data_IF_880597063341
#
_entry.id   IF_880597063341
#
_cell.length_a   1.000
_cell.length_b   1.000
_cell.length_c   1.000
_cell.angle_alpha   90.00
_cell.angle_beta   90.00
_cell.angle_gamma   90.00
#
_symmetry.space_group_name_H-M   'P 1'
#
loop_
_entity.id
_entity.type
_entity.pdbx_description
1 polymer ?
#
# COMPACT_ATOMS: atom_id res chain seq x y z
N UNK A 1 22.72 24.16 -11.58
CA UNK A 1 23.81 23.27 -12.69
C UNK A 1 21.95 22.25 -11.56
N UNK A 2 21.06 22.32 -12.76
CA UNK A 2 19.91 21.47 -12.23
C UNK A 2 20.07 20.07 -12.69
N UNK A 3 20.39 18.91 -12.22
CA UNK A 3 20.61 17.77 -12.64
C UNK A 3 19.52 17.44 -12.56
N UNK A 4 18.62 17.37 -13.82
CA UNK A 4 17.25 16.57 -13.99
C UNK A 4 17.18 15.43 -13.88
N UNK A 5 17.54 14.32 -13.03
CA UNK A 5 17.19 13.26 -12.60
C UNK A 5 15.71 13.06 -12.82
N UNK A 6 15.25 12.57 -14.34
CA UNK A 6 13.75 12.16 -14.53
C UNK A 6 13.49 11.31 -13.60
N UNK A 7 12.62 12.09 -12.53
CA UNK A 7 11.12 11.99 -11.98
C UNK A 7 10.70 10.38 -12.46
N UNK A 8 11.13 9.44 -12.39
CA UNK A 8 9.99 7.85 -12.58
C UNK A 8 8.44 8.58 -12.80
N UNK A 9 7.52 8.63 -13.03
CA UNK A 9 6.21 8.11 -13.24
C UNK A 9 5.53 7.74 -11.96
N UNK A 10 4.93 8.16 -11.31
CA UNK A 10 4.75 6.99 -9.71
C UNK A 10 3.78 6.28 -10.58
N UNK A 11 4.43 5.26 -9.26
CA UNK A 11 3.90 3.74 -9.55
C UNK A 11 3.01 3.09 -9.37
N UNK A 12 1.67 2.81 -10.36
CA UNK A 12 0.57 2.30 -10.33
C UNK A 12 0.03 2.05 -9.17
N UNK A 13 -0.97 2.40 -8.12
CA UNK A 13 -1.98 1.70 -6.81
C UNK A 13 -3.20 0.80 -7.08
N UNK A 14 -2.81 -0.44 -7.28
CA UNK A 14 -3.57 -1.06 -7.02
C UNK A 14 -4.94 -1.84 -5.66
N UNK A 15 -5.59 -1.97 -5.58
CA UNK A 15 -6.63 -2.08 -4.72
C UNK A 15 -6.84 -3.61 -4.20
N UNK A 16 -6.54 -4.60 -3.15
CA UNK A 16 -7.15 -5.88 -3.25
C UNK A 16 -8.20 -5.33 -2.05
N UNK A 17 -9.54 -6.61 -2.71
CA UNK A 17 -10.53 -6.50 -2.12
C UNK A 17 -11.37 -5.34 -2.01
N UNK A 18 -12.49 -5.08 -0.61
CA UNK A 18 -12.76 -3.74 -0.29
C UNK A 18 -11.57 -2.78 -0.02
N UNK A 19 -10.17 -2.85 0.10
CA UNK A 19 -9.45 -1.49 0.44
C UNK A 19 -10.32 -0.25 0.41
N UNK A 20 -10.10 -0.18 -0.88
CA UNK A 20 -10.75 1.22 -1.64
C UNK A 20 -11.66 1.73 -1.40
N UNK A 21 -12.78 1.13 -1.14
CA UNK A 21 -14.39 1.20 -0.49
C UNK A 21 -14.20 1.60 1.12
N UNK A 22 -13.19 1.11 1.75
CA UNK A 22 -12.86 1.01 3.24
C UNK A 22 -12.21 2.43 3.47
N UNK A 23 -11.70 2.78 2.37
CA UNK A 23 -11.21 3.77 2.91
C UNK A 23 -11.75 5.16 2.44
N UNK A 24 -12.31 5.16 1.31
CA UNK A 24 -13.68 5.94 0.61
C UNK A 24 -14.51 6.22 1.90
N UNK A 25 -14.60 5.53 2.78
CA UNK A 25 -15.72 5.26 3.84
C UNK A 25 -15.60 6.19 5.34
N UNK A 26 -14.08 6.40 5.11
CA UNK A 26 -13.14 7.49 6.06
C UNK A 26 -13.31 9.29 6.04
N UNK A 27 -13.42 9.71 7.12
CA UNK A 27 -13.66 11.03 6.96
C UNK A 27 -12.48 11.70 5.98
N UNK A 28 -12.30 12.52 5.63
CA UNK A 28 -11.76 13.51 4.04
C UNK A 28 -10.35 13.85 4.63
N UNK A 29 -10.21 14.41 6.07
CA UNK A 29 -8.58 14.53 6.46
C UNK A 29 -7.97 13.37 6.39
N UNK A 30 -8.85 12.30 6.62
CA UNK A 30 -8.04 10.88 7.12
C UNK A 30 -7.75 10.32 5.50
N UNK A 31 -8.66 10.64 4.75
CA UNK A 31 -7.95 10.08 3.42
C UNK A 31 -7.15 10.72 2.58
N UNK A 32 -7.00 12.47 2.91
CA UNK A 32 -6.15 12.90 2.09
C UNK A 32 -4.59 12.59 2.63
N UNK A 33 -4.31 12.14 3.96
CA UNK A 33 -2.92 12.16 5.01
C UNK A 33 -2.69 10.75 4.57
N UNK A 34 -3.64 9.92 4.46
CA UNK A 34 -3.48 8.53 4.00
C UNK A 34 -2.65 8.30 2.21
N UNK A 35 -3.64 8.96 1.54
CA UNK A 35 -3.59 9.37 0.23
C UNK A 35 -2.07 10.31 -0.34
N UNK A 36 -1.83 11.02 0.34
CA UNK A 36 -0.68 11.79 0.26
C UNK A 36 0.88 10.99 0.89
N UNK A 37 0.45 10.16 2.14
CA UNK A 37 1.15 8.42 2.29
C UNK A 37 1.56 7.86 0.83
N UNK A 38 0.53 6.96 0.50
CA UNK A 38 0.52 6.46 -0.48
C UNK A 38 1.11 7.07 -2.02
N UNK A 39 1.18 8.03 -1.97
CA UNK A 39 1.72 9.19 -3.34
C UNK A 39 2.94 9.12 -3.00
N UNK A 40 4.16 8.92 -1.95
CA UNK A 40 5.08 8.90 -1.65
C UNK A 40 5.83 8.04 -1.73
N UNK A 41 5.01 7.01 -1.46
CA UNK A 41 5.69 5.24 -1.72
C UNK A 41 5.72 5.10 -3.60
N UNK A 42 4.51 5.53 -4.12
CA UNK A 42 4.15 5.64 -5.38
C UNK A 42 5.46 6.28 -6.68
N UNK A 43 6.03 7.04 -5.43
CA UNK A 43 7.54 8.23 -5.90
C UNK A 43 8.52 7.51 -5.68
N UNK A 44 8.53 6.48 -4.57
CA UNK A 44 9.31 5.33 -4.25
C UNK A 44 10.15 6.35 -2.86
N UNK A 45 9.29 7.43 -2.23
CA UNK A 45 9.95 7.90 -0.65
C UNK A 45 9.55 7.29 0.01
N UNK A 46 9.68 7.59 1.27
CA UNK A 46 9.59 7.10 2.65
C UNK A 46 8.69 7.96 3.15
N UNK A 47 7.34 8.04 4.00
CA UNK A 47 6.86 8.36 4.83
C UNK A 47 6.70 8.60 6.14
N UNK A 48 6.59 10.07 7.11
CA UNK A 48 6.72 9.99 8.18
C UNK A 48 5.75 9.04 9.10
N UNK A 49 4.59 8.99 8.66
CA UNK A 49 3.88 7.98 9.39
C UNK A 49 3.85 6.57 8.48
N UNK A 50 4.43 6.28 7.96
CA UNK A 50 4.55 4.73 7.36
C UNK A 50 5.86 3.80 8.78
N UNK A 51 4.95 2.88 8.84
CA UNK A 51 5.73 2.18 10.02
C UNK A 51 5.92 0.67 8.94
N UNK A 52 6.87 -0.62 9.54
CA UNK A 52 6.93 -1.71 9.13
C UNK A 52 5.84 -2.67 9.77
N UNK A 53 4.74 -3.44 9.50
CA UNK A 53 3.97 -4.32 10.08
C UNK A 53 5.00 -5.19 10.78
N UNK A 54 4.78 -5.86 11.79
CA UNK A 54 5.23 -6.76 12.63
C UNK A 54 4.58 -7.74 11.90
N UNK A 55 5.59 -9.01 12.08
CA UNK A 55 5.12 -10.62 11.25
C UNK A 55 5.01 -10.88 10.18
N UNK A 56 5.43 -9.88 9.22
CA UNK A 56 5.23 -10.03 7.79
C UNK A 56 7.03 -10.04 7.14
N UNK A 57 7.89 -10.53 8.12
CA UNK A 57 9.14 -10.73 7.56
C UNK A 57 9.97 -9.32 6.85
N UNK A 58 9.81 -8.30 7.66
CA UNK A 58 10.67 -6.93 7.35
C UNK A 58 9.70 -5.77 7.38
N UNK A 59 10.72 -4.99 6.14
CA UNK A 59 9.53 -3.51 5.25
C UNK A 59 9.18 -4.26 4.21
N UNK A 60 8.59 -5.27 4.43
CA UNK A 60 8.07 -5.88 2.93
C UNK A 60 5.91 -5.60 2.89
N UNK A 61 5.80 -5.12 4.55
CA UNK A 61 4.03 -4.94 4.56
C UNK A 61 4.14 -4.09 5.44
N UNK A 62 4.08 -2.46 4.65
CA UNK A 62 3.85 -1.11 5.28
C UNK A 62 2.36 -0.47 5.92
N UNK A 63 2.45 0.30 7.03
CA UNK A 63 1.40 0.62 7.40
C UNK A 63 1.43 2.28 7.40
N UNK A 64 0.53 2.90 7.42
CA UNK A 64 0.18 3.88 7.41
C UNK A 64 -0.61 4.52 8.65
N UNK A 65 -0.41 5.61 9.59
CA UNK A 65 -0.82 5.59 10.58
C UNK A 65 -1.71 7.08 10.49
N UNK A 66 -3.18 6.88 10.59
CA UNK A 66 -3.81 8.19 11.03
C UNK A 66 -4.66 8.60 11.56
N UNK A 67 -4.23 9.39 12.90
CA UNK A 67 -5.21 9.76 13.78
C UNK A 67 -6.26 10.63 12.91
N UNK A 68 -7.02 10.55 13.84
CA UNK A 68 -8.46 11.56 13.57
C UNK A 68 -9.19 11.45 14.50
N UNK A 69 -9.68 12.75 15.77
CA UNK A 69 -10.61 12.97 16.00
C UNK A 69 -10.91 11.44 17.36
N UNK A 70 -9.56 11.52 18.11
CA UNK A 70 -9.73 9.88 19.27
C UNK A 70 -9.60 8.50 18.50
N UNK A 71 -9.09 8.49 17.40
CA UNK A 71 -9.48 7.31 16.63
C UNK A 71 -7.86 7.07 15.88
N UNK A 72 -7.53 6.13 15.52
CA UNK A 72 -6.51 5.86 14.53
C UNK A 72 -6.90 5.40 13.38
N UNK A 73 -7.15 5.27 12.43
CA UNK A 73 -7.17 4.78 10.89
C UNK A 73 -6.08 4.20 10.62
N UNK A 74 -5.79 3.55 9.46
CA UNK A 74 -4.88 2.53 8.91
C UNK A 74 -5.16 2.12 7.78
N UNK A 75 -3.86 2.33 6.82
CA UNK A 75 -3.81 1.91 5.69
C UNK A 75 -2.42 0.68 5.46
N UNK A 76 -2.67 -0.45 5.24
CA UNK A 76 -1.76 -1.55 4.98
C UNK A 76 -1.47 -1.33 3.70
N UNK A 77 -0.44 -1.33 2.90
CA UNK A 77 0.25 -1.53 1.80
C UNK A 77 1.64 -2.56 1.74
N UNK A 78 1.77 -2.89 0.22
CA UNK A 78 2.54 -3.72 0.16
C UNK A 78 3.94 -3.11 -0.98
N UNK A 79 5.07 -3.07 -1.18
CA UNK A 79 6.05 -2.26 -2.34
C UNK A 79 7.11 -3.73 -2.29
N UNK A 80 6.85 -5.15 -1.88
CA UNK A 80 7.33 -5.95 -2.40
C UNK A 80 7.47 -6.24 -3.67
N UNK A 81 6.41 -5.94 -4.63
CA UNK A 81 6.09 -6.26 -5.92
C UNK A 81 6.63 -4.98 -7.17
N UNK A 82 7.82 -5.25 -7.93
CA UNK A 82 8.49 -4.39 -8.42
C UNK A 82 7.16 -3.53 -9.65
N UNK A 83 7.54 -2.09 -9.69
CA UNK A 83 6.21 -1.17 -10.17
C UNK A 83 5.05 -1.16 -9.80
N UNK A 84 4.98 -1.25 -8.92
CA UNK A 84 3.11 -1.16 -7.91
C UNK A 84 3.41 -1.35 -6.36
N UNK A 85 1.96 -0.56 -6.66
CA UNK A 85 1.66 -0.16 -5.18
C UNK A 85 0.61 -0.98 -4.72
N UNK A 86 0.69 -2.13 -3.66
CA UNK A 86 -0.83 -2.80 -3.39
C UNK A 86 -1.49 -2.65 -2.17
N UNK A 87 -2.69 -1.83 -1.80
CA UNK A 87 -3.01 -1.39 -0.63
C UNK A 87 -4.03 -2.78 -0.46
N UNK A 88 -3.55 -3.27 0.74
CA UNK A 88 -4.25 -4.44 1.01
C UNK A 88 -5.65 -4.23 2.03
N UNK A 89 -5.15 -3.28 2.83
CA UNK A 89 -6.65 -2.89 3.78
C UNK A 89 -6.59 -1.82 4.30
N UNK A 90 -7.86 -1.30 4.48
CA UNK A 90 -7.67 -0.03 5.13
C UNK A 90 -8.84 0.06 6.60
N UNK A 91 -8.55 0.02 7.51
CA UNK A 91 -9.67 -0.21 8.98
C UNK A 91 -9.46 1.05 9.72
N UNK A 92 -10.28 1.07 10.41
CA UNK A 92 -10.50 2.08 11.86
C UNK A 92 -10.09 1.09 12.98
N UNK A 93 -9.13 1.67 13.31
CA UNK A 93 -8.76 0.78 14.79
C UNK A 93 -9.66 1.69 15.80
N UNK A 94 -10.39 1.21 16.40
CA UNK A 94 -11.23 1.42 17.60
C UNK A 94 -10.35 1.15 18.68
N UNK A 95 -10.52 2.03 20.06
CA UNK A 95 -9.28 2.17 21.06
C UNK A 95 -9.93 0.80 22.01
N UNK A 96 -9.16 -0.37 21.84
CA UNK A 96 -9.76 -1.16 22.65
C UNK A 96 -7.60 -1.41 23.28
N UNK A 97 -7.58 -1.20 24.56
CA UNK A 97 -6.30 -1.35 25.47
C UNK A 97 -5.25 -2.65 24.30
N UNK A 98 -3.91 -2.06 23.80
CA UNK A 98 -3.19 -2.81 22.68
C UNK A 98 -2.56 -1.78 21.72
N UNK A 99 -1.30 -1.37 21.99
CA UNK A 99 -0.95 -0.84 20.65
C UNK A 99 -0.66 -1.93 19.54
N UNK A 100 -0.99 -3.47 19.20
CA UNK A 100 -1.14 -4.46 18.07
C UNK A 100 -2.77 -3.97 17.54
N UNK A 101 -2.17 -4.40 16.27
CA UNK A 101 -2.85 -4.48 15.28
C UNK A 101 -3.87 -6.28 15.23
N UNK A 102 -5.08 -6.22 15.95
CA UNK A 102 -5.46 -7.49 16.20
C UNK A 102 -5.83 -8.81 14.84
N UNK A 103 -5.72 -9.87 15.51
CA UNK A 103 -5.12 -10.88 14.91
C UNK A 103 -6.00 -11.20 13.68
N UNK A 104 -7.61 -10.74 13.40
CA UNK A 104 -8.40 -10.59 12.29
C UNK A 104 -8.02 -9.68 11.47
N UNK A 105 -7.35 -8.91 11.56
CA UNK A 105 -6.89 -7.86 10.79
C UNK A 105 -5.86 -8.35 10.15
N UNK A 106 -4.41 -8.87 10.73
CA UNK A 106 -3.60 -9.73 10.36
C UNK A 106 -3.66 -10.54 9.57
N UNK A 107 -4.59 -11.83 10.01
CA UNK A 107 -5.11 -12.92 9.32
C UNK A 107 -5.94 -12.46 7.51
N UNK A 108 -6.55 -11.15 7.67
CA UNK A 108 -6.89 -10.80 6.23
C UNK A 108 -6.04 -9.82 5.73
N UNK A 109 -5.22 -9.52 6.45
CA UNK A 109 -3.66 -9.10 5.54
C UNK A 109 -2.85 -10.33 4.91
N UNK A 110 -2.71 -11.53 5.42
CA UNK A 110 -2.47 -12.33 5.11
C UNK A 110 -2.62 -13.00 3.82
N UNK A 111 -4.22 -12.79 3.74
CA UNK A 111 -4.96 -13.59 2.58
C UNK A 111 -5.12 -12.50 1.54
N UNK A 112 -4.56 -11.17 1.49
CA UNK A 112 -5.14 -10.35 0.76
C UNK A 112 -3.45 -10.01 0.61
N UNK A 113 -2.51 -10.14 0.56
CA UNK A 113 -1.19 -10.69 0.15
C UNK A 113 -0.66 -11.48 -0.64
N UNK A 114 -1.50 -12.91 -0.28
CA UNK A 114 -1.54 -13.75 -1.28
C UNK A 114 -2.36 -13.42 -2.80
N UNK A 115 -2.97 -12.77 -2.05
CA UNK A 115 -4.25 -12.66 -3.87
C UNK A 115 -3.03 -11.19 -4.04
N UNK A 116 -2.86 -10.49 -3.67
CA UNK A 116 -1.89 -9.10 -4.46
C UNK A 116 -0.58 -9.95 -5.32
N UNK A 117 -0.02 -11.11 -4.51
CA UNK A 117 1.21 -12.26 -5.39
C UNK A 117 0.49 -12.60 -6.81
N UNK A 118 -0.76 -13.24 -6.47
CA UNK A 118 -1.52 -13.97 -7.73
C UNK A 118 -1.86 -12.56 -8.61
N UNK A 119 -2.30 -11.70 -8.31
CA UNK A 119 -2.35 -10.86 -9.66
C UNK A 119 -1.21 -10.16 -9.99
N UNK A 120 -0.07 -9.90 -9.27
CA UNK A 120 1.29 -9.61 -9.75
C UNK A 120 1.64 -10.36 -10.79
N UNK A 121 1.93 -11.85 -10.18
CA UNK A 121 2.26 -13.17 -11.22
C UNK A 121 1.24 -12.73 -12.38
N UNK A 122 0.24 -12.95 -12.83
CA UNK A 122 -0.64 -13.07 -14.00
C UNK A 122 -0.60 -11.43 -14.59
N UNK A 123 -0.22 -10.39 -14.13
CA UNK A 123 0.00 -9.20 -14.95
C UNK A 123 1.55 -9.14 -15.54
N UNK A 124 2.56 -10.20 -15.11
CA UNK A 124 4.02 -10.43 -15.27
C UNK A 124 3.86 -11.11 -16.52
N UNK A 125 2.77 -12.07 -16.42
CA UNK A 125 2.93 -13.07 -17.68
C UNK A 125 2.06 -12.42 -19.03
N UNK A 126 1.43 -11.12 -18.83
CA UNK A 126 0.92 -10.55 -19.89
C UNK A 126 2.05 -9.20 -20.44
N UNK A 127 2.52 -9.05 -19.43
CA UNK A 127 3.65 -7.76 -19.58
C UNK A 127 4.45 -8.40 -20.52
N UNK A 128 5.27 -9.63 -20.32
CA UNK A 128 6.41 -10.56 -20.36
C UNK A 128 6.66 -10.70 -22.00
N UNK A 129 5.46 -10.74 -22.31
CA UNK A 129 4.93 -10.96 -23.80
C UNK A 129 5.15 -9.36 -25.10
N UNK A 130 4.93 -8.51 -24.10
CA UNK A 130 5.71 -7.31 -25.33
C UNK A 130 6.56 -6.62 -25.26
N UNK A 131 7.69 -7.20 -24.84
CA UNK A 131 9.33 -6.57 -24.82
C UNK A 131 9.90 -6.89 -25.81
N UNK A 132 9.61 -8.19 -26.36
CA UNK A 132 10.54 -8.56 -27.43
C UNK A 132 10.08 -8.37 -28.67
N UNK A 133 8.99 -7.27 -29.06
CA UNK A 133 8.98 -6.57 -30.20
C UNK A 133 9.68 -5.20 -30.22
N UNK A 134 10.82 -5.53 -30.40
CA UNK A 134 11.44 -4.22 -31.18
C UNK A 134 11.72 -4.37 -32.88
N UNK A 135 11.23 -3.33 -33.41
CA UNK A 135 11.45 -3.11 -34.58
C UNK A 135 12.77 -2.87 -35.05
N UNK A 136 13.41 -3.21 -35.98
CA UNK A 136 14.86 -2.54 -36.64
C UNK A 136 14.52 -1.26 -37.04
#
# INVERSE_FOLDING_TARGET
MDTGIPRADPKPVEWIGSSLADLKDFPRAVQRDIGQALFAAQCGEEYPSVKALKGFGGRTVLEIVAPFDSNAYRAIYTVRFAGVVYVLHAFQKKSTKGIATPQREIDLIGRRLAAAERHHKERRRTYGEKDDRHPD
#
